data_IF_793150111999
#
_entry.id   IF_793150111999
#
_cell.length_a   1.000
_cell.length_b   1.000
_cell.length_c   1.000
_cell.angle_alpha   90.00
_cell.angle_beta   90.00
_cell.angle_gamma   90.00
#
_symmetry.space_group_name_H-M   'P 1'
#
loop_
_entity.id
_entity.type
_entity.pdbx_description
1 polymer ?
#
# COMPACT_ATOMS: atom_id res chain seq x y z
N UNK A 1 -9.75 -0.90 15.18
CA UNK A 1 -9.00 -0.20 14.08
C UNK A 1 -9.87 -0.99 13.03
N UNK A 2 -9.91 -0.80 11.76
CA UNK A 2 -11.02 -1.57 10.50
C UNK A 2 -10.33 -1.70 10.08
N UNK A 3 -9.49 -0.97 9.36
CA UNK A 3 -8.25 -0.85 8.32
C UNK A 3 -6.88 0.09 8.88
N UNK A 4 -6.07 -0.48 8.53
CA UNK A 4 -4.48 0.11 9.11
C UNK A 4 -3.74 0.06 7.64
N UNK A 5 -3.42 1.52 7.33
CA UNK A 5 -2.13 1.79 6.33
C UNK A 5 -0.65 1.51 6.97
N UNK A 6 0.17 0.59 6.92
CA UNK A 6 1.45 -0.01 7.01
C UNK A 6 2.65 0.97 5.74
N UNK A 7 3.07 1.32 6.00
CA UNK A 7 4.38 2.40 5.53
C UNK A 7 5.34 1.29 6.00
N UNK A 8 6.28 1.37 4.98
CA UNK A 8 7.71 0.23 4.79
C UNK A 8 8.24 0.95 4.01
N UNK A 9 10.07 0.43 4.56
CA UNK A 9 11.13 -0.04 3.68
C UNK A 9 11.81 -0.67 3.19
N UNK A 10 11.12 -1.89 3.95
CA UNK A 10 11.27 -2.89 4.41
C UNK A 10 10.13 -4.29 3.44
N UNK A 11 11.01 -5.59 2.94
CA UNK A 11 9.87 -6.51 2.64
C UNK A 11 9.11 -7.50 3.58
N UNK A 12 8.40 -6.54 4.45
CA UNK A 12 7.82 -7.14 5.77
C UNK A 12 6.78 -8.05 5.98
N UNK A 13 6.39 -9.16 6.19
CA UNK A 13 5.22 -9.82 6.15
C UNK A 13 4.02 -9.46 7.21
N UNK A 14 4.20 -8.39 7.34
CA UNK A 14 3.30 -7.26 8.65
C UNK A 14 2.02 -7.84 8.26
N UNK A 15 0.89 -8.14 9.35
CA UNK A 15 -0.16 -8.63 8.86
C UNK A 15 -0.97 -8.58 9.94
N UNK A 16 -2.47 -8.65 10.08
CA UNK A 16 -3.06 -8.73 11.58
C UNK A 16 -4.60 -9.39 11.19
N UNK A 17 -5.01 -10.48 11.90
CA UNK A 17 -5.90 -11.19 11.99
C UNK A 17 -7.55 -10.28 12.06
N UNK A 18 -7.19 -9.60 12.45
CA UNK A 18 -8.84 -8.59 13.02
C UNK A 18 -8.74 -7.69 11.95
N UNK A 19 -8.04 -7.28 11.15
CA UNK A 19 -8.20 -5.96 10.28
C UNK A 19 -7.45 -6.01 8.66
N UNK A 20 -8.10 -5.71 7.55
CA UNK A 20 -6.92 -5.73 6.82
C UNK A 20 -5.81 -4.67 6.55
N UNK A 21 -4.40 -4.81 6.45
CA UNK A 21 -3.23 -3.98 6.30
C UNK A 21 -3.04 -3.23 4.41
N UNK A 22 -3.13 -2.36 4.19
CA UNK A 22 -2.78 -1.77 3.22
C UNK A 22 -1.04 -1.50 3.24
N UNK A 23 -0.35 -2.24 2.71
CA UNK A 23 1.41 -1.52 2.90
C UNK A 23 1.68 -1.08 1.91
N UNK A 24 2.50 -0.15 2.04
CA UNK A 24 2.81 1.10 1.13
C UNK A 24 4.30 1.25 1.40
N UNK A 25 4.97 0.90 -0.16
CA UNK A 25 6.17 1.34 -0.26
C UNK A 25 6.98 2.28 -0.27
N UNK A 26 8.09 3.04 0.43
CA UNK A 26 8.72 3.76 0.44
C UNK A 26 9.22 3.51 -0.66
N UNK A 27 10.12 3.27 -1.60
CA UNK A 27 10.83 3.06 -3.15
C UNK A 27 10.22 1.84 -3.83
N UNK A 28 10.08 2.44 -5.43
CA UNK A 28 9.77 1.16 -6.25
C UNK A 28 10.23 0.02 -6.48
N UNK A 29 11.69 0.01 -6.57
CA UNK A 29 12.66 -1.33 -6.20
C UNK A 29 11.67 -2.10 -5.17
N UNK A 30 11.63 -1.75 -4.11
CA UNK A 30 10.93 -2.60 -2.78
C UNK A 30 9.43 -3.25 -3.51
N UNK A 31 8.35 -2.17 -4.17
CA UNK A 31 7.30 -2.71 -4.95
C UNK A 31 7.29 -3.83 -6.15
N UNK A 32 8.68 -3.30 -6.73
CA UNK A 32 8.87 -4.80 -8.11
C UNK A 32 9.67 -5.94 -7.16
N UNK A 33 10.35 -5.73 -6.11
CA UNK A 33 10.96 -7.17 -5.45
C UNK A 33 10.11 -7.81 -4.90
N UNK A 34 8.84 -7.36 -4.41
CA UNK A 34 7.67 -7.52 -3.33
C UNK A 34 6.32 -7.74 -4.17
N UNK A 35 5.74 -7.69 -5.25
CA UNK A 35 4.68 -7.61 -5.92
C UNK A 35 3.49 -7.89 -5.04
N UNK A 36 3.75 -9.06 -4.37
CA UNK A 36 2.89 -10.01 -3.84
C UNK A 36 2.31 -9.58 -2.34
N UNK A 37 3.60 -8.78 -1.93
CA UNK A 37 3.26 -7.56 -0.65
C UNK A 37 2.87 -6.38 -0.62
N UNK A 38 3.58 -5.72 -1.44
CA UNK A 38 3.00 -4.30 -1.42
C UNK A 38 2.19 -4.25 -2.48
N UNK A 39 1.09 -3.45 -1.78
CA UNK A 39 -0.09 -3.13 -2.25
C UNK A 39 -0.35 -1.45 -3.18
N UNK A 40 0.72 -0.76 -2.69
CA UNK A 40 0.93 0.55 -3.30
C UNK A 40 2.51 1.09 -3.13
N UNK A 41 2.81 1.26 -4.61
CA UNK A 41 3.99 2.41 -4.51
C UNK A 41 4.20 3.65 -4.18
N UNK A 42 4.86 3.86 -3.36
CA UNK A 42 5.13 5.40 -3.28
C UNK A 42 6.20 6.09 -3.62
N UNK A 43 7.35 4.68 -4.01
CA UNK A 43 8.26 5.49 -4.69
C UNK A 43 8.70 5.99 -6.41
N UNK A 44 6.83 6.56 -6.45
CA UNK A 44 6.80 6.62 -7.85
C UNK A 44 7.22 8.29 -7.33
N UNK A 45 6.63 8.98 -6.24
CA UNK A 45 6.63 10.40 -5.89
C UNK A 45 8.33 10.77 -6.14
N UNK A 46 9.40 9.86 -5.48
CA UNK A 46 10.54 9.74 -5.32
C UNK A 46 11.28 10.24 -6.98
N UNK A 47 10.55 9.41 -8.45
CA UNK A 47 10.80 8.88 -9.24
C UNK A 47 10.65 10.10 -10.25
N UNK A 48 9.15 11.25 -9.66
CA UNK A 48 8.75 12.06 -10.83
C UNK A 48 7.91 11.18 -11.09
N UNK A 49 7.08 10.03 -11.11
CA UNK A 49 6.56 9.76 -11.95
C UNK A 49 4.76 9.85 -11.24
N UNK A 50 4.65 10.31 -10.16
CA UNK A 50 3.30 10.90 -9.64
C UNK A 50 3.74 11.88 -8.18
N UNK A 51 2.69 12.68 -8.32
CA UNK A 51 2.68 13.82 -6.95
C UNK A 51 2.15 12.84 -6.35
N UNK A 52 2.42 14.22 -4.65
CA UNK A 52 1.72 13.51 -3.72
C UNK A 52 0.84 13.32 -3.65
N UNK A 53 -0.50 14.35 -4.51
CA UNK A 53 -1.65 14.71 -4.22
C UNK A 53 -2.15 12.88 -5.02
N UNK A 54 -1.59 12.80 -6.51
CA UNK A 54 -2.05 12.11 -7.15
C UNK A 54 -1.85 10.54 -6.42
N UNK A 55 -0.75 10.25 -6.10
CA UNK A 55 -0.83 8.69 -5.04
C UNK A 55 -1.50 8.98 -3.58
N UNK A 56 -2.12 10.06 -2.78
CA UNK A 56 -3.00 10.44 -1.99
C UNK A 56 -4.20 10.50 -2.25
N UNK A 57 -4.82 10.14 -3.41
CA UNK A 57 -6.14 10.20 -4.30
C UNK A 57 -6.12 8.44 -4.32
N UNK A 58 -4.74 8.05 -4.74
CA UNK A 58 -4.82 6.75 -4.81
C UNK A 58 -4.82 5.83 -4.00
N UNK A 59 -4.23 6.08 -2.91
CA UNK A 59 -4.41 5.29 -1.51
C UNK A 59 -5.76 5.48 -0.74
N UNK A 60 -6.12 6.58 -1.29
CA UNK A 60 -7.82 7.17 -0.93
C UNK A 60 -8.88 5.82 -1.17
N UNK A 61 -9.24 5.98 -2.64
CA UNK A 61 -9.46 5.04 -3.24
C UNK A 61 -9.14 3.60 -2.87
N UNK A 62 -7.93 3.25 -3.07
CA UNK A 62 -7.73 1.75 -2.70
C UNK A 62 -8.17 1.57 -1.22
N UNK A 63 -7.72 2.16 -0.33
CA UNK A 63 -8.55 2.15 1.54
C UNK A 63 -10.26 2.01 1.50
N UNK A 64 -10.75 2.48 -0.03
CA UNK A 64 -12.16 2.31 -0.03
C UNK A 64 -12.35 1.06 -0.39
N UNK A 65 -11.99 0.48 -1.38
CA UNK A 65 -12.10 -0.81 -1.89
C UNK A 65 -11.69 -1.50 -1.16
N UNK A 66 -10.83 -1.97 0.11
CA UNK A 66 -10.38 -2.70 1.07
C UNK A 66 -11.32 -2.42 1.88
N UNK A 67 -11.93 -1.32 2.37
CA UNK A 67 -12.84 -1.61 3.37
C UNK A 67 -14.12 -2.00 2.76
N UNK A 68 -14.49 -1.84 1.72
CA UNK A 68 -15.59 -2.48 0.94
C UNK A 68 -15.81 -4.10 0.81
N UNK A 69 -14.52 -4.68 0.95
CA UNK A 69 -14.39 -6.18 0.25
C UNK A 69 -13.65 -6.13 -0.95
N UNK A 70 -14.23 -5.02 -1.90
CA UNK A 70 -13.66 -5.18 -3.51
C UNK A 70 -12.36 -5.46 -3.52
N UNK A 71 -11.30 -5.08 -3.23
CA UNK A 71 -10.22 -5.22 -2.85
C UNK A 71 -9.62 -6.56 -1.76
N UNK A 72 -8.51 -7.21 -1.97
CA UNK A 72 -7.98 -7.65 -0.84
C UNK A 72 -6.31 -7.47 -0.93
N UNK A 73 -6.17 -6.96 0.54
CA UNK A 73 -4.86 -7.39 0.57
C UNK A 73 -4.04 -8.41 1.06
N UNK A 74 -2.64 -8.24 1.48
CA UNK A 74 -1.67 -9.74 1.13
C UNK A 74 -2.14 -10.11 3.17
N UNK A 75 -2.16 -11.30 2.72
CA UNK A 75 -3.05 -11.57 4.33
C UNK A 75 -1.80 -12.93 4.85
#
# INVERSE_FOLDING_TARGET
MNLHVFTTGRGTPYGLAMSPVVKVSTRTELAQRWPDLIDIDAGRIATGRASIEDLGWELFHFYLDVASGKKKTWT
#
